data_IF_355500026071
#
_entry.id   IF_355500026071
#
_cell.length_a   1.000
_cell.length_b   1.000
_cell.length_c   1.000
_cell.angle_alpha   90.00
_cell.angle_beta   90.00
_cell.angle_gamma   90.00
#
_symmetry.space_group_name_H-M   'P 1'
#
loop_
_entity.id
_entity.type
_entity.pdbx_description
1 polymer ?
#
# COMPACT_ATOMS: atom_id res chain seq x y z
N UNK A 1 -17.24 7.07 -28.57
CA UNK A 1 -16.27 5.26 -29.43
C UNK A 1 -15.67 4.54 -27.94
N UNK A 2 -15.27 4.97 -27.42
CA UNK A 2 -14.57 4.18 -26.03
C UNK A 2 -15.50 3.62 -25.39
N UNK A 3 -16.48 3.63 -24.90
CA UNK A 3 -16.79 2.35 -24.16
C UNK A 3 -17.53 1.36 -25.53
N UNK A 4 -18.06 1.45 -26.53
CA UNK A 4 -18.42 0.48 -27.19
C UNK A 4 -17.14 -0.38 -27.72
N UNK A 5 -15.83 0.49 -28.14
CA UNK A 5 -15.30 -0.64 -28.24
C UNK A 5 -14.61 -1.37 -27.09
N UNK A 6 -14.65 -0.69 -26.02
CA UNK A 6 -14.61 -1.62 -24.36
C UNK A 6 -15.43 -2.79 -23.91
N UNK A 7 -16.68 -2.35 -24.62
CA UNK A 7 -17.22 -3.78 -24.53
C UNK A 7 -17.09 -4.79 -25.36
N UNK A 8 -16.93 -4.24 -27.00
CA UNK A 8 -16.05 -5.17 -28.02
C UNK A 8 -15.32 -6.28 -27.49
N UNK A 9 -13.88 -5.25 -26.62
CA UNK A 9 -12.83 -6.14 -26.05
C UNK A 9 -13.15 -6.82 -24.46
N UNK A 10 -14.48 -6.92 -23.81
CA UNK A 10 -14.96 -7.66 -22.92
C UNK A 10 -15.70 -8.60 -23.44
N UNK A 11 -16.54 -8.23 -24.53
CA UNK A 11 -17.29 -9.81 -24.80
C UNK A 11 -15.98 -10.55 -25.57
N UNK A 12 -14.98 -10.22 -25.89
CA UNK A 12 -13.86 -11.29 -26.64
C UNK A 12 -13.26 -12.08 -25.40
N UNK A 13 -13.11 -11.24 -23.98
CA UNK A 13 -12.43 -12.35 -22.49
C UNK A 13 -13.37 -13.39 -22.22
N UNK A 14 -14.80 -13.15 -22.34
CA UNK A 14 -15.56 -14.14 -21.68
C UNK A 14 -15.52 -15.01 -23.17
N UNK A 15 -14.81 -15.44 -23.80
CA UNK A 15 -15.22 -16.38 -25.30
C UNK A 15 -13.88 -17.37 -25.23
N UNK A 16 -13.77 -18.37 -23.83
CA UNK A 16 -13.02 -19.31 -23.44
C UNK A 16 -13.80 -20.72 -22.82
N UNK A 17 -13.25 -21.79 -22.77
CA UNK A 17 -14.53 -22.91 -23.26
C UNK A 17 -15.18 -23.46 -21.78
N UNK A 18 -16.43 -23.28 -21.32
CA UNK A 18 -17.57 -23.81 -20.24
C UNK A 18 -16.91 -24.63 -19.17
N UNK A 19 -16.55 -24.78 -18.28
CA UNK A 19 -16.60 -25.71 -17.43
C UNK A 19 -17.69 -26.15 -16.67
N UNK A 20 -18.65 -26.60 -16.28
CA UNK A 20 -19.95 -26.90 -15.61
C UNK A 20 -19.89 -26.42 -14.65
N UNK A 21 -21.30 -25.81 -13.94
CA UNK A 21 -21.58 -26.01 -12.42
C UNK A 21 -21.97 -26.83 -11.41
N UNK A 22 -21.50 -27.01 -10.34
CA UNK A 22 -21.87 -28.02 -8.84
C UNK A 22 -23.02 -27.08 -8.58
N UNK A 23 -24.35 -28.29 -7.85
CA UNK A 23 -25.22 -26.95 -6.70
C UNK A 23 -24.59 -26.94 -5.36
N UNK A 24 -25.05 -26.09 -4.80
CA UNK A 24 -25.54 -25.40 -3.84
C UNK A 24 -26.34 -26.19 -2.86
N UNK A 25 -25.97 -27.04 -1.85
CA UNK A 25 -27.46 -27.45 -0.70
C UNK A 25 -27.33 -26.25 0.26
N UNK A 26 -28.48 -26.54 1.10
CA UNK A 26 -29.04 -25.57 2.00
C UNK A 26 -29.00 -25.50 3.20
N UNK A 27 -28.65 -24.06 3.85
CA UNK A 27 -28.40 -23.93 5.69
C UNK A 27 -29.81 -24.31 6.49
N UNK A 28 -29.70 -25.23 7.51
CA UNK A 28 -30.48 -25.36 8.18
C UNK A 28 -30.53 -24.69 9.52
N UNK A 29 -31.57 -24.46 10.61
CA UNK A 29 -31.69 -23.66 11.67
C UNK A 29 -32.16 -25.12 12.37
N UNK A 30 -31.85 -25.10 14.09
CA UNK A 30 -31.68 -23.45 15.08
C UNK A 30 -31.09 -24.15 16.13
N UNK A 31 -31.32 -23.76 17.87
CA UNK A 31 -31.94 -22.16 18.13
C UNK A 31 -31.08 -21.93 18.97
N UNK A 32 -32.41 -20.96 20.30
CA UNK A 32 -31.50 -19.76 20.78
C UNK A 32 -31.77 -20.34 22.42
N UNK A 33 -30.54 -19.70 23.22
CA UNK A 33 -31.02 -20.36 24.75
C UNK A 33 -30.63 -18.93 25.76
N UNK A 34 -31.55 -18.41 26.64
CA UNK A 34 -31.86 -17.66 27.11
C UNK A 34 -30.33 -17.45 28.19
N UNK A 35 -30.35 -15.87 28.89
CA UNK A 35 -29.99 -15.51 29.93
C UNK A 35 -30.99 -15.05 31.18
N UNK A 36 -30.91 -15.21 32.90
CA UNK A 36 -31.23 -14.78 33.63
C UNK A 36 -30.35 -13.60 34.34
N UNK A 37 -31.05 -11.91 34.04
CA UNK A 37 -30.78 -11.32 35.19
C UNK A 37 -30.93 -10.93 35.96
N UNK A 38 -30.23 -10.60 37.39
CA UNK A 38 -30.54 -9.62 38.63
C UNK A 38 -29.55 -8.66 38.66
N UNK A 39 -29.86 -7.43 39.39
CA UNK A 39 -29.80 -6.40 39.61
C UNK A 39 -29.54 -6.32 41.28
N UNK A 40 -28.69 -6.08 41.59
CA UNK A 40 -28.88 -4.35 42.45
C UNK A 40 -27.32 -3.82 42.68
N UNK A 41 -27.11 -2.29 42.93
CA UNK A 41 -26.75 -1.12 43.29
C UNK A 41 -25.80 -0.69 44.42
N UNK A 42 -24.58 -0.74 44.41
CA UNK A 42 -24.45 0.56 45.33
C UNK A 42 -22.98 0.39 46.39
N UNK A 43 -22.16 1.18 46.51
CA UNK A 43 -20.26 1.47 47.24
C UNK A 43 -21.21 2.26 48.32
N UNK A 44 -20.51 2.80 49.30
CA UNK A 44 -18.75 3.11 49.65
C UNK A 44 -18.35 2.98 51.19
N UNK A 45 -17.04 2.36 51.42
CA UNK A 45 -16.25 3.31 52.71
C UNK A 45 -15.26 2.32 52.34
N UNK A 46 -13.57 2.80 52.74
CA UNK A 46 -12.86 3.72 53.85
C UNK A 46 -12.73 3.75 54.74
N UNK A 47 -11.13 3.26 54.87
CA UNK A 47 -10.35 3.43 56.01
C UNK A 47 -9.93 2.72 57.36
N UNK A 48 -8.60 2.36 57.80
CA UNK A 48 -8.04 2.91 58.71
C UNK A 48 -7.89 1.54 59.91
N UNK A 49 -6.47 1.25 59.66
CA UNK A 49 -5.24 0.88 61.47
C UNK A 49 -5.88 0.16 62.39
N UNK A 50 -4.92 -0.21 63.19
CA UNK A 50 -4.58 0.14 64.34
C UNK A 50 -3.92 -1.91 65.13
N UNK A 51 -3.23 -1.81 65.81
CA UNK A 51 -1.73 -1.35 66.07
C UNK A 51 -0.51 -2.25 66.43
N UNK A 52 0.82 -2.19 66.50
CA UNK A 52 1.94 -3.25 66.96
C UNK A 52 2.20 -2.64 68.19
N UNK A 53 2.92 -3.65 68.86
CA UNK A 53 3.32 -3.36 70.50
C UNK A 53 4.70 -3.25 70.27
N UNK A 54 5.41 -2.63 71.47
CA UNK A 54 7.01 -2.35 71.11
C UNK A 54 7.77 -3.74 71.89
N UNK A 55 9.37 -3.65 71.69
CA UNK A 55 10.41 -3.73 72.03
C UNK A 55 11.53 -2.57 71.73
N UNK A 56 12.32 -1.88 72.63
CA UNK A 56 13.08 -0.69 72.51
C UNK A 56 14.53 -1.80 72.37
N UNK A 57 15.40 -0.79 72.26
CA UNK A 57 16.26 -1.62 71.41
C UNK A 57 18.26 -2.02 72.22
N UNK A 58 18.80 -2.20 71.22
CA UNK A 58 20.26 -2.89 71.63
C UNK A 58 21.28 -2.57 70.75
N UNK A 59 22.35 -1.84 70.31
CA UNK A 59 23.22 -0.74 69.27
C UNK A 59 23.80 -1.43 68.29
N UNK A 60 23.52 -0.64 67.27
CA UNK A 60 24.23 -0.65 65.98
C UNK A 60 26.16 -1.47 66.14
N UNK A 61 25.89 -2.71 65.55
CA UNK A 61 27.60 -3.21 64.72
C UNK A 61 26.96 -2.82 63.41
N UNK A 62 28.51 -2.11 62.59
CA UNK A 62 28.45 -2.04 61.07
C UNK A 62 28.85 -3.18 60.46
N UNK A 63 27.65 -4.07 59.81
CA UNK A 63 28.45 -4.86 58.89
C UNK A 63 28.11 -3.80 57.60
N UNK A 64 29.02 -3.92 56.87
CA UNK A 64 28.82 -3.10 55.61
C UNK A 64 28.10 -4.44 54.87
N UNK A 65 26.81 -3.99 54.31
CA UNK A 65 25.97 -4.75 53.47
C UNK A 65 26.51 -4.14 51.76
N UNK A 66 27.37 -5.28 51.12
CA UNK A 66 27.94 -4.85 49.60
C UNK A 66 26.47 -4.66 48.89
N UNK A 67 26.17 -3.78 48.33
CA UNK A 67 25.36 -2.83 47.69
C UNK A 67 25.79 -4.12 46.27
N UNK A 68 24.94 -5.17 46.28
CA UNK A 68 25.08 -5.73 44.89
C UNK A 68 24.26 -4.76 43.98
N UNK A 69 25.49 -4.39 42.98
CA UNK A 69 24.75 -2.86 42.06
C UNK A 69 23.96 -4.03 41.46
N UNK A 70 22.59 -3.81 40.94
CA UNK A 70 21.81 -4.79 39.98
C UNK A 70 22.11 -4.11 38.57
N UNK A 71 23.13 -4.19 37.90
CA UNK A 71 23.57 -4.19 36.60
C UNK A 71 22.31 -4.27 35.38
N UNK A 72 21.76 -2.99 35.59
CA UNK A 72 20.53 -2.95 34.78
C UNK A 72 21.18 -3.46 33.23
N UNK A 73 20.25 -4.06 32.84
CA UNK A 73 20.79 -4.69 31.46
C UNK A 73 20.42 -3.70 30.38
N UNK A 74 21.98 -2.99 29.46
CA UNK A 74 21.24 -2.10 28.86
C UNK A 74 20.29 -2.15 27.80
N UNK A 75 19.32 -1.50 27.49
CA UNK A 75 17.84 -1.68 26.67
C UNK A 75 18.35 -1.74 25.67
N UNK A 76 18.29 -3.04 24.63
CA UNK A 76 18.33 -3.47 23.28
C UNK A 76 18.01 -2.48 22.65
N UNK A 77 18.43 -2.12 20.77
CA UNK A 77 18.18 -1.03 20.29
C UNK A 77 16.97 -2.17 19.93
N UNK A 78 15.78 -1.28 19.56
CA UNK A 78 14.23 -1.48 19.44
C UNK A 78 13.52 -0.79 18.24
N UNK A 79 14.66 0.23 18.32
CA UNK A 79 13.73 1.04 16.66
C UNK A 79 14.41 1.09 15.64
N UNK A 80 14.04 0.39 14.53
CA UNK A 80 14.85 0.00 13.33
C UNK A 80 13.78 0.42 12.10
N UNK A 81 14.31 1.48 11.55
CA UNK A 81 13.04 2.37 10.58
C UNK A 81 13.27 1.47 9.15
N UNK A 82 14.35 0.34 8.76
CA UNK A 82 14.54 0.23 7.69
C UNK A 82 14.89 -1.38 7.64
N UNK A 83 14.05 -2.18 9.02
CA UNK A 83 14.07 -3.25 8.97
C UNK A 83 14.95 -3.92 9.93
N UNK A 84 14.94 -5.04 10.44
CA UNK A 84 15.65 -5.43 11.89
C UNK A 84 16.53 -6.45 11.24
N UNK A 85 18.08 -5.74 10.91
CA UNK A 85 19.08 -6.88 10.81
C UNK A 85 19.03 -7.86 11.51
N UNK A 86 19.01 -9.13 10.56
CA UNK A 86 19.40 -10.93 11.15
C UNK A 86 20.57 -10.59 11.24
N UNK A 87 21.46 -11.76 11.72
CA UNK A 87 22.83 -12.10 12.04
C UNK A 87 23.63 -11.70 11.03
N UNK A 88 24.38 -11.04 10.99
CA UNK A 88 24.99 -10.18 10.16
C UNK A 88 26.09 -11.31 9.10
N UNK A 89 26.28 -11.78 9.56
CA UNK A 89 27.69 -13.13 8.89
C UNK A 89 26.69 -14.19 7.98
N UNK A 90 25.27 -14.46 8.25
CA UNK A 90 24.24 -14.97 7.49
C UNK A 90 24.37 -14.54 5.98
N UNK A 91 23.47 -12.91 6.36
CA UNK A 91 23.32 -12.16 5.10
C UNK A 91 24.30 -11.72 4.09
N UNK A 92 25.31 -11.75 4.65
CA UNK A 92 26.82 -11.62 3.74
C UNK A 92 26.89 -12.80 3.32
N UNK A 93 26.54 -13.66 3.80
CA UNK A 93 26.88 -15.18 2.70
C UNK A 93 26.29 -15.19 2.06
N UNK A 94 24.60 -15.46 2.07
CA UNK A 94 23.17 -15.54 0.89
C UNK A 94 23.90 -14.19 0.24
N UNK A 95 23.95 -12.89 0.67
CA UNK A 95 23.89 -11.97 -0.28
C UNK A 95 25.06 -12.49 -1.27
N UNK A 96 26.29 -13.20 -0.89
CA UNK A 96 27.80 -13.22 -1.77
C UNK A 96 27.34 -14.53 -2.31
N UNK A 97 26.27 -15.35 -2.13
CA UNK A 97 26.25 -16.08 -3.19
C UNK A 97 24.85 -16.32 -4.00
N UNK A 98 24.03 -15.15 -3.81
CA UNK A 98 23.03 -14.60 -4.72
C UNK A 98 23.81 -13.66 -5.83
N UNK A 99 24.76 -12.90 -5.83
CA UNK A 99 25.66 -12.09 -6.56
C UNK A 99 26.40 -13.02 -7.54
N UNK A 100 26.69 -14.26 -6.76
CA UNK A 100 27.86 -15.19 -7.57
C UNK A 100 26.63 -15.91 -8.44
N UNK A 101 25.56 -15.95 -8.15
CA UNK A 101 24.85 -17.05 -9.07
C UNK A 101 23.95 -15.97 -10.28
N UNK A 102 24.17 -14.64 -9.84
CA UNK A 102 23.33 -13.72 -10.98
C UNK A 102 24.49 -13.59 -11.40
N UNK A 103 26.03 -13.46 -11.35
CA UNK A 103 26.76 -13.30 -12.11
C UNK A 103 26.98 -14.43 -13.28
N UNK A 104 27.07 -15.82 -12.97
CA UNK A 104 27.15 -16.91 -13.67
C UNK A 104 26.05 -17.10 -14.61
N UNK A 105 24.73 -17.02 -14.29
CA UNK A 105 23.50 -17.61 -14.67
C UNK A 105 23.05 -16.33 -15.68
N UNK A 106 23.40 -15.38 -15.35
CA UNK A 106 23.08 -14.28 -16.72
C UNK A 106 24.35 -13.04 -17.36
N UNK A 107 24.79 -12.26 -16.43
CA UNK A 107 26.00 -11.67 -16.73
C UNK A 107 27.05 -12.31 -17.37
N UNK A 108 27.64 -13.89 -17.44
CA UNK A 108 28.73 -13.61 -18.30
C UNK A 108 27.85 -14.87 -19.19
N UNK A 109 26.52 -15.19 -19.74
CA UNK A 109 26.35 -15.21 -21.03
C UNK A 109 25.70 -14.12 -21.90
N UNK A 110 25.79 -13.15 -21.05
CA UNK A 110 25.45 -11.90 -21.80
C UNK A 110 26.61 -11.16 -22.06
N UNK A 111 27.07 -11.37 -21.58
CA UNK A 111 28.63 -10.79 -22.36
C UNK A 111 29.19 -9.64 -21.53
N UNK A 112 28.16 -9.65 -20.08
CA UNK A 112 28.25 -8.30 -18.90
C UNK A 112 27.53 -7.17 -19.60
N UNK A 113 26.53 -7.45 -20.01
CA UNK A 113 25.12 -6.09 -20.37
C UNK A 113 23.99 -6.68 -20.54
N UNK A 114 23.42 -6.70 -19.53
CA UNK A 114 22.06 -6.53 -19.06
C UNK A 114 21.05 -5.65 -19.40
N UNK A 115 19.84 -5.79 -20.39
CA UNK A 115 18.71 -5.06 -20.63
C UNK A 115 17.52 -4.99 -19.89
N UNK A 116 16.64 -4.06 -19.75
CA UNK A 116 15.23 -4.43 -18.91
C UNK A 116 14.90 -5.53 -19.12
N UNK A 117 14.91 -6.49 -20.35
CA UNK A 117 14.26 -7.75 -20.24
C UNK A 117 15.30 -8.99 -19.27
N UNK A 118 16.26 -8.88 -19.51
CA UNK A 118 16.58 -9.57 -18.67
C UNK A 118 16.45 -9.28 -16.65
N UNK A 119 15.71 -8.47 -16.75
CA UNK A 119 16.37 -8.17 -15.11
C UNK A 119 14.92 -8.78 -14.62
N UNK A 120 13.97 -9.22 -15.10
CA UNK A 120 13.11 -10.37 -14.68
C UNK A 120 13.24 -11.49 -14.33
N UNK A 121 14.35 -12.55 -14.78
CA UNK A 121 15.19 -13.33 -14.52
C UNK A 121 15.77 -13.21 -13.48
N UNK A 122 16.26 -11.75 -13.42
CA UNK A 122 17.39 -11.47 -12.25
C UNK A 122 16.54 -11.38 -10.75
N UNK A 123 15.25 -11.03 -11.37
CA UNK A 123 14.39 -10.55 -9.98
C UNK A 123 14.74 -11.99 -9.25
N UNK A 124 13.52 -12.97 -10.05
CA UNK A 124 13.67 -14.21 -9.57
C UNK A 124 14.67 -15.10 -9.14
N UNK A 125 16.22 -14.53 -9.19
CA UNK A 125 17.70 -15.01 -8.74
C UNK A 125 17.55 -14.35 -7.37
N UNK A 126 16.70 -13.14 -7.46
CA UNK A 126 17.24 -13.05 -5.43
C UNK A 126 16.25 -12.79 -5.13
N UNK A 127 15.30 -13.75 -5.17
CA UNK A 127 13.90 -14.23 -4.41
C UNK A 127 12.87 -13.22 -4.51
N UNK A 128 12.89 -12.83 -5.56
CA UNK A 128 11.62 -11.31 -5.53
C UNK A 128 11.21 -11.77 -6.66
N UNK A 129 9.27 -10.62 -7.15
CA UNK A 129 8.92 -10.94 -7.92
C UNK A 129 8.99 -10.39 -9.24
N UNK A 130 9.38 -11.07 -10.34
CA UNK A 130 9.28 -10.70 -12.28
C UNK A 130 8.63 -8.83 -11.95
N UNK A 131 7.46 -8.91 -11.40
CA UNK A 131 7.53 -7.03 -11.42
C UNK A 131 8.42 -6.22 -10.86
N UNK A 132 9.30 -6.31 -9.99
CA UNK A 132 10.20 -5.61 -9.35
C UNK A 132 10.99 -5.31 -10.56
N UNK A 133 11.26 -6.02 -11.70
CA UNK A 133 11.97 -5.75 -12.66
C UNK A 133 12.12 -4.49 -13.16
N UNK A 134 11.47 -3.59 -13.61
CA UNK A 134 11.45 -2.36 -14.25
C UNK A 134 11.54 -1.02 -12.84
N UNK A 135 11.09 -1.43 -11.42
CA UNK A 135 11.85 -0.81 -10.30
C UNK A 135 13.61 -0.82 -10.19
N UNK A 136 14.03 -2.25 -10.26
CA UNK A 136 15.15 -2.57 -10.20
C UNK A 136 16.13 -1.98 -11.27
N UNK A 137 15.60 -1.94 -12.45
CA UNK A 137 16.65 -1.28 -13.47
C UNK A 137 16.82 -0.22 -13.38
N UNK A 138 15.40 0.41 -13.31
CA UNK A 138 15.65 2.12 -13.37
C UNK A 138 16.54 2.75 -12.18
N UNK A 139 16.44 1.77 -10.59
CA UNK A 139 17.34 2.33 -9.45
C UNK A 139 18.74 2.17 -9.90
N UNK A 140 18.79 1.06 -10.60
CA UNK A 140 20.57 0.67 -10.48
C UNK A 140 21.04 1.85 -11.67
N UNK A 141 20.14 1.82 -12.88
CA UNK A 141 20.82 2.68 -13.99
C UNK A 141 21.06 4.36 -13.11
N UNK A 142 19.54 4.70 -12.17
CA UNK A 142 19.82 6.41 -11.74
C UNK A 142 20.73 6.26 -10.98
N UNK A 143 21.19 5.20 -9.78
CA UNK A 143 22.46 5.17 -9.13
C UNK A 143 23.37 5.50 -9.61
N UNK A 144 23.97 4.79 -11.21
CA UNK A 144 25.18 4.65 -11.82
C UNK A 144 25.33 5.98 -12.86
N UNK A 145 24.30 6.33 -13.38
CA UNK A 145 24.35 6.89 -14.36
C UNK A 145 23.83 8.69 -14.22
N UNK A 146 22.97 8.52 -13.01
CA UNK A 146 22.65 9.30 -12.47
C UNK A 146 21.03 9.56 -12.42
N UNK A 147 20.11 10.70 -11.70
CA UNK A 147 18.91 11.19 -12.33
C UNK A 147 18.11 11.12 -13.20
N UNK A 148 19.01 12.07 -14.09
CA UNK A 148 18.59 12.82 -14.74
C UNK A 148 18.68 11.85 -16.51
N UNK A 149 19.30 11.06 -16.28
CA UNK A 149 19.19 10.58 -17.58
C UNK A 149 18.41 9.55 -18.22
N UNK A 150 18.04 9.52 -19.64
CA UNK A 150 16.72 8.98 -20.12
C UNK A 150 17.25 7.77 -20.14
N UNK A 151 16.41 6.55 -19.81
CA UNK A 151 16.40 5.14 -19.83
C UNK A 151 16.05 5.10 -21.39
N UNK A 152 16.55 4.46 -22.26
CA UNK A 152 16.22 3.65 -23.13
C UNK A 152 16.02 2.50 -23.91
N UNK A 153 15.96 1.61 -24.80
CA UNK A 153 16.31 0.66 -24.95
C UNK A 153 17.88 -0.46 -24.93
N UNK A 154 18.64 0.86 -25.50
CA UNK A 154 20.08 0.16 -25.54
C UNK A 154 20.58 0.70 -24.46
N UNK A 155 20.19 0.79 -23.35
CA UNK A 155 20.38 1.38 -21.84
C UNK A 155 20.91 0.10 -21.46
N UNK A 156 21.96 -0.42 -20.85
CA UNK A 156 22.30 -2.08 -20.07
C UNK A 156 23.16 -1.25 -19.09
N UNK A 157 23.20 -2.61 -18.30
CA UNK A 157 23.86 -2.48 -16.91
C UNK A 157 24.59 -3.76 -17.00
N UNK A 158 26.32 -3.15 -16.59
CA UNK A 158 27.24 -4.36 -15.75
C UNK A 158 27.27 -4.99 -14.40
N UNK A 159 28.05 -5.78 -14.53
CA UNK A 159 27.90 -6.96 -13.02
C UNK A 159 28.20 -5.89 -12.14
N UNK A 160 29.54 -5.28 -12.65
CA UNK A 160 30.36 -4.28 -11.06
C UNK A 160 29.09 -2.98 -10.85
N UNK A 161 28.71 -2.51 -11.77
CA UNK A 161 27.32 -1.81 -11.60
C UNK A 161 26.63 -2.23 -10.93
N UNK A 162 26.16 -3.25 -11.29
CA UNK A 162 24.63 -3.94 -10.36
C UNK A 162 25.04 -4.54 -9.00
N UNK A 163 26.27 -5.17 -8.77
CA UNK A 163 26.86 -5.80 -7.19
C UNK A 163 27.08 -4.62 -6.20
N UNK A 164 27.62 -3.37 -7.26
CA UNK A 164 27.64 -2.03 -6.39
C UNK A 164 26.94 -1.97 -5.74
N UNK A 165 25.49 -1.32 -6.60
CA UNK A 165 24.29 -1.22 -6.64
C UNK A 165 23.42 -1.97 -5.01
N UNK A 166 23.65 -3.35 -5.50
CA UNK A 166 22.63 -4.43 -4.76
C UNK A 166 23.58 -4.92 -3.32
N UNK A 167 24.66 -4.31 -3.23
CA UNK A 167 25.46 -4.53 -1.83
C UNK A 167 24.98 -3.43 -1.09
N UNK A 168 24.90 -1.79 -1.64
CA UNK A 168 24.45 -0.64 -0.94
C UNK A 168 23.51 -0.57 -0.65
N UNK A 169 22.27 -0.98 -1.89
CA UNK A 169 20.61 -1.04 -1.05
C UNK A 169 20.66 -2.47 0.34
N UNK A 170 21.03 -3.38 -0.09
CA UNK A 170 21.02 -4.61 0.89
C UNK A 170 21.73 -4.09 2.77
N UNK A 171 22.80 -3.74 2.28
CA UNK A 171 23.51 -2.44 3.76
C UNK A 171 22.29 -1.67 4.46
N UNK A 172 21.38 -0.54 3.71
CA UNK A 172 21.04 0.20 3.95
C UNK A 172 19.18 -0.31 4.21
N UNK A 173 18.76 -1.21 3.29
CA UNK A 173 17.35 -1.72 3.74
C UNK A 173 17.23 -3.27 3.86
N UNK A 174 17.07 -3.73 5.04
CA UNK A 174 16.99 -5.09 5.49
C UNK A 174 15.89 -5.55 4.89
N UNK A 175 14.64 -5.22 4.78
CA UNK A 175 13.18 -5.99 4.41
C UNK A 175 12.89 -5.86 2.67
N UNK A 176 11.83 -6.75 2.59
CA UNK A 176 11.43 -6.21 1.24
C UNK A 176 10.24 -4.96 1.61
N UNK A 177 9.67 -4.89 2.19
CA UNK A 177 9.34 -3.81 1.99
C UNK A 177 10.05 -1.67 1.96
N UNK A 178 11.29 -1.85 2.73
CA UNK A 178 12.36 -1.02 2.73
C UNK A 178 13.49 -0.66 1.45
N UNK A 179 13.22 -2.43 0.99
CA UNK A 179 14.15 -2.15 -0.60
C UNK A 179 13.27 -1.62 -1.87
N UNK A 180 11.80 -2.03 -1.74
CA UNK A 180 10.66 -1.90 -2.29
C UNK A 180 10.48 -0.36 -2.78
N UNK A 181 10.14 0.34 -1.41
CA UNK A 181 10.00 1.96 -1.06
C UNK A 181 11.22 2.57 -2.17
N UNK A 182 12.06 1.97 -1.73
CA UNK A 182 13.62 3.13 -2.37
C UNK A 182 13.70 2.73 -3.50
N UNK A 183 13.32 1.48 -4.43
CA UNK A 183 13.76 1.36 -5.69
C UNK A 183 12.41 2.12 -6.19
N UNK A 184 11.43 2.34 -5.94
CA UNK A 184 10.09 3.55 -6.69
C UNK A 184 10.97 4.54 -6.47
N UNK A 185 11.27 4.86 -5.31
CA UNK A 185 11.46 6.19 -4.93
C UNK A 185 12.43 6.93 -6.21
N UNK A 186 13.69 6.09 -5.99
CA UNK A 186 14.85 6.42 -7.46
C UNK A 186 14.45 6.04 -8.36
N UNK A 187 13.29 5.05 -8.83
CA UNK A 187 12.65 4.93 -10.10
C UNK A 187 11.63 6.37 -10.83
N UNK A 188 11.71 6.77 -9.54
CA UNK A 188 10.32 8.01 -10.02
C UNK A 188 10.76 8.96 -11.12
N UNK A 189 10.03 9.40 -12.08
CA UNK A 189 9.92 10.77 -12.94
C UNK A 189 10.30 11.87 -11.74
N UNK A 190 9.41 12.22 -10.95
CA UNK A 190 9.51 13.42 -10.10
C UNK A 190 10.86 13.36 -9.38
N UNK A 191 12.06 12.67 -9.86
CA UNK A 191 13.19 12.74 -8.50
C UNK A 191 13.75 13.43 -9.44
N UNK A 192 14.04 14.16 -10.22
CA UNK A 192 14.49 15.23 -10.56
C UNK A 192 14.49 16.49 -10.32
N UNK A 193 13.17 16.81 -9.11
CA UNK A 193 12.85 18.01 -8.31
C UNK A 193 12.55 17.49 -6.84
N UNK A 194 13.14 16.62 -6.10
CA UNK A 194 12.95 16.36 -4.29
C UNK A 194 14.13 15.79 -4.26
N UNK A 195 14.48 15.93 -2.76
CA UNK A 195 15.87 15.10 -2.36
C UNK A 195 15.54 14.17 -2.21
N UNK A 196 16.70 13.52 -2.95
CA UNK A 196 17.21 12.06 -2.26
C UNK A 196 16.99 11.35 -1.32
N UNK A 197 17.14 11.84 0.02
CA UNK A 197 16.68 10.98 1.26
C UNK A 197 14.82 10.70 1.79
N UNK A 198 14.33 10.32 0.65
CA UNK A 198 12.34 10.62 0.65
C UNK A 198 12.16 8.79 1.11
N UNK A 199 11.18 8.30 2.37
CA UNK A 199 11.24 7.32 2.73
C UNK A 199 9.66 7.09 2.28
N UNK A 200 8.60 7.52 1.40
CA UNK A 200 7.61 7.33 1.47
C UNK A 200 7.09 7.58 0.35
N UNK A 201 6.36 6.86 -0.38
CA UNK A 201 5.89 7.02 -1.76
C UNK A 201 4.66 7.82 -1.71
N UNK A 202 4.57 8.80 -2.72
CA UNK A 202 3.27 9.52 -3.40
C UNK A 202 2.98 9.04 -4.85
N UNK A 203 1.96 9.09 -5.11
CA UNK A 203 1.12 8.70 -6.45
C UNK A 203 1.53 8.45 -7.50
N UNK A 204 2.66 9.46 -8.07
CA UNK A 204 3.39 9.37 -9.36
C UNK A 204 4.66 8.59 -9.14
N UNK A 205 4.82 7.80 -8.06
CA UNK A 205 6.15 6.90 -8.05
C UNK A 205 5.80 5.32 -8.61
N UNK A 206 4.09 5.37 -8.79
CA UNK A 206 3.46 3.98 -9.29
C UNK A 206 3.51 3.65 -10.61
N UNK A 207 4.00 5.07 -11.21
CA UNK A 207 3.31 4.82 -13.03
C UNK A 207 4.16 4.04 -13.75
N UNK A 208 5.69 4.02 -13.47
CA UNK A 208 6.38 2.81 -13.94
C UNK A 208 6.52 1.34 -13.75
N UNK A 209 6.17 1.03 -12.49
CA UNK A 209 5.68 -0.33 -11.75
C UNK A 209 4.47 -0.59 -12.37
N UNK A 210 3.50 -0.08 -12.38
CA UNK A 210 2.22 -0.44 -13.01
C UNK A 210 2.49 -0.12 -14.55
N UNK A 211 3.11 0.54 -15.54
CA UNK A 211 2.98 0.70 -16.69
C UNK A 211 3.53 -0.97 -17.12
N UNK A 212 4.28 -1.17 -16.14
CA UNK A 212 5.22 -2.57 -16.33
C UNK A 212 4.72 -3.93 -16.66
N UNK A 213 3.43 -3.89 -15.79
CA UNK A 213 2.36 -4.89 -15.62
C UNK A 213 1.16 -5.20 -16.57
N UNK A 214 0.82 -3.74 -16.98
CA UNK A 214 -0.10 -3.43 -18.08
C UNK A 214 0.66 -4.36 -19.18
N UNK A 215 2.28 -3.80 -19.81
CA UNK A 215 3.39 -4.21 -20.43
C UNK A 215 3.47 -5.62 -20.66
N UNK A 216 3.60 -6.39 -19.76
CA UNK A 216 4.20 -7.70 -19.28
C UNK A 216 3.10 -9.12 -18.75
N UNK A 217 2.29 -8.77 -18.07
CA UNK A 217 0.89 -9.40 -17.31
C UNK A 217 0.27 -9.83 -18.36
N UNK A 218 0.29 -11.85 -18.58
CA UNK A 218 -0.68 -12.33 -19.25
C UNK A 218 -2.26 -11.61 -19.63
N UNK A 219 -2.81 -11.33 -18.38
CA UNK A 219 -4.69 -11.27 -18.13
C UNK A 219 -4.20 -9.81 -18.58
N UNK A 220 -3.57 -8.78 -19.33
CA UNK A 220 -3.58 -7.34 -19.67
C UNK A 220 -3.17 -7.58 -20.97
N UNK A 221 -3.06 -8.22 -21.55
CA UNK A 221 -2.34 -8.50 -23.37
C UNK A 221 -3.32 -7.45 -24.10
N UNK A 222 -4.72 -7.48 -23.54
CA UNK A 222 -5.15 -6.63 -24.39
C UNK A 222 -5.38 -4.85 -24.29
N UNK A 223 -5.24 -4.86 -22.82
CA UNK A 223 -4.87 -3.34 -22.60
C UNK A 223 -3.85 -2.81 -23.37
N UNK A 224 -2.44 -3.18 -23.57
CA UNK A 224 -1.29 -2.74 -23.83
C UNK A 224 -1.75 -2.32 -25.23
N UNK A 225 -2.39 -2.68 -25.91
CA UNK A 225 -2.65 -1.68 -27.40
C UNK A 225 -3.50 -0.55 -27.09
N UNK A 226 -4.68 -0.30 -26.11
CA UNK A 226 -5.60 0.79 -25.99
C UNK A 226 -5.25 1.68 -24.90
N UNK A 227 -3.72 1.66 -25.33
CA UNK A 227 -3.03 3.03 -24.70
C UNK A 227 -3.72 4.46 -23.38
N UNK A 228 -4.89 5.04 -24.29
CA UNK A 228 -5.70 6.19 -23.72
C UNK A 228 -6.25 4.92 -22.49
N UNK A 229 -6.34 3.73 -22.26
CA UNK A 229 -6.94 3.30 -21.18
C UNK A 229 -5.67 3.38 -19.89
N UNK A 230 -4.42 3.31 -20.09
CA UNK A 230 -3.25 3.00 -19.32
C UNK A 230 -3.20 3.97 -18.27
N UNK A 231 -3.15 5.20 -18.32
CA UNK A 231 -3.35 6.52 -17.12
C UNK A 231 -4.95 6.05 -15.91
N UNK A 232 -6.03 5.89 -16.87
CA UNK A 232 -7.48 5.39 -16.06
C UNK A 232 -7.01 4.51 -15.00
N UNK A 233 -6.51 3.02 -15.84
CA UNK A 233 -6.16 1.79 -15.24
C UNK A 233 -5.10 2.56 -13.84
N UNK A 234 -3.71 2.97 -14.61
CA UNK A 234 -2.85 2.88 -13.18
C UNK A 234 -3.50 4.35 -12.22
N UNK A 235 -4.35 5.06 -12.57
CA UNK A 235 -4.47 5.96 -11.27
C UNK A 235 -6.05 5.56 -10.26
N UNK A 236 -6.52 4.32 -11.07
CA UNK A 236 -7.52 3.02 -10.21
C UNK A 236 -6.69 2.05 -9.50
N UNK A 237 -5.52 1.64 -9.96
CA UNK A 237 -4.77 1.00 -9.22
C UNK A 237 -4.15 1.58 -8.60
N UNK A 238 -2.59 2.53 -8.19
CA UNK A 238 -2.78 3.26 -7.35
C UNK A 238 -3.56 3.96 -6.29
N UNK A 239 -4.97 4.66 -6.78
CA UNK A 239 -5.85 4.94 -5.66
C UNK A 239 -6.39 3.30 -4.51
N UNK A 240 -6.57 2.46 -5.55
CA UNK A 240 -6.80 1.60 -4.24
C UNK A 240 -5.79 1.03 -3.35
N UNK A 241 -4.20 1.50 -4.04
CA UNK A 241 -2.80 0.74 -3.23
C UNK A 241 -3.25 1.62 -1.86
N UNK A 242 -3.41 2.61 -2.05
CA UNK A 242 -3.39 3.97 -1.02
C UNK A 242 -4.74 3.89 -0.07
N UNK A 243 -5.99 3.27 -0.99
CA UNK A 243 -7.13 3.02 -0.30
C UNK A 243 -7.16 2.55 1.14
N UNK A 244 -6.20 0.99 0.45
CA UNK A 244 -6.46 -0.22 1.37
C UNK A 244 -4.94 0.04 2.32
N UNK A 245 -3.65 0.81 1.58
CA UNK A 245 -2.47 0.59 2.39
C UNK A 245 -2.12 2.21 3.27
N UNK A 246 -2.58 3.33 2.87
CA UNK A 246 -2.02 4.63 3.51
C UNK A 246 -3.13 4.76 4.56
N UNK A 247 -2.95 3.87 5.55
CA UNK A 247 -3.96 4.13 7.11
C UNK A 247 -3.57 5.47 7.49
N UNK A 248 -2.69 6.09 7.80
CA UNK A 248 -2.43 7.40 7.89
C UNK A 248 -3.11 8.98 6.81
N UNK A 249 -3.87 8.31 6.08
CA UNK A 249 -4.45 9.49 4.93
C UNK A 249 -3.31 10.49 4.33
N UNK A 250 -2.45 10.31 4.73
CA UNK A 250 -1.04 11.61 4.43
C UNK A 250 -0.98 11.44 3.07
N UNK A 251 -1.03 10.43 2.22
CA UNK A 251 -0.92 11.05 1.04
C UNK A 251 0.56 10.54 0.34
N UNK A 252 0.97 9.76 1.40
CA UNK A 252 3.00 9.67 1.85
C UNK A 252 2.68 8.11 2.60
N UNK A 253 2.45 7.03 1.24
CA UNK A 253 2.48 5.41 1.64
C UNK A 253 4.13 5.06 2.37
N UNK A 254 3.97 5.00 3.59
CA UNK A 254 5.38 4.50 4.47
C UNK A 254 5.50 3.60 4.43
N UNK A 255 6.97 3.35 4.34
CA UNK A 255 7.62 1.53 4.69
C UNK A 255 6.90 0.57 5.63
N UNK A 256 6.44 1.21 7.17
CA UNK A 256 5.49 0.68 8.08
C UNK A 256 3.89 0.50 7.47
N UNK A 257 3.97 1.67 6.57
CA UNK A 257 2.26 0.82 6.20
C UNK A 257 2.50 -0.37 5.02
N UNK A 258 3.25 -0.01 4.62
CA UNK A 258 3.72 -1.30 3.14
C UNK A 258 3.85 -2.60 3.95
N UNK A 259 4.87 -2.04 5.00
CA UNK A 259 4.82 -3.79 5.84
C UNK A 259 3.50 -4.27 6.57
N UNK A 260 2.45 -3.62 6.57
CA UNK A 260 0.74 -3.99 7.23
C UNK A 260 0.21 -4.23 6.49
N UNK A 261 0.17 -4.50 5.07
CA UNK A 261 -0.37 -4.62 3.93
C UNK A 261 -0.29 -5.79 3.30
N UNK A 262 -1.05 -6.14 2.79
CA UNK A 262 -0.92 -7.47 1.73
C UNK A 262 -0.09 -7.29 0.19
N UNK A 263 -0.05 -5.71 0.17
CA UNK A 263 0.54 -4.78 -1.32
C UNK A 263 1.80 -6.16 -1.78
N UNK A 264 2.46 -6.37 -1.23
CA UNK A 264 4.00 -7.62 -1.50
C UNK A 264 3.23 -8.67 -2.21
N UNK A 265 2.53 -9.41 -0.88
CA UNK A 265 2.54 -11.24 -1.01
C UNK A 265 1.15 -11.04 -2.41
N UNK A 266 0.89 -9.52 -2.50
CA UNK A 266 -0.27 -9.56 -4.03
C UNK A 266 0.18 -9.53 -5.00
N UNK A 267 1.48 -8.29 -5.12
CA UNK A 267 2.15 -8.23 -6.21
C UNK A 267 3.47 -9.81 -6.41
N UNK A 268 3.48 -10.50 -5.67
CA UNK A 268 3.87 -12.13 -5.89
C UNK A 268 2.96 -12.73 -6.76
N UNK A 269 1.67 -12.76 -6.25
CA UNK A 269 1.08 -13.48 -6.42
C UNK A 269 0.43 -13.66 -8.06
N UNK A 270 0.50 -11.98 -8.04
CA UNK A 270 -0.01 -11.99 -9.89
C UNK A 270 1.12 -12.31 -11.04
N UNK A 271 2.04 -13.11 -10.49
CA UNK A 271 3.15 -14.04 -11.32
C UNK A 271 2.57 -15.06 -11.46
N UNK A 272 1.97 -15.35 -10.35
CA UNK A 272 1.54 -17.16 -10.92
C UNK A 272 0.58 -17.12 -11.43
N UNK A 273 -0.59 -16.06 -10.88
CA UNK A 273 -2.19 -16.13 -12.18
C UNK A 273 -2.40 -15.29 -13.32
N UNK A 274 -2.29 -16.48 -14.01
CA UNK A 274 -2.82 -15.74 -15.48
C UNK A 274 -3.84 -14.85 -15.77
N UNK A 275 -5.34 -14.91 -15.30
CA UNK A 275 -6.12 -14.29 -15.07
C UNK A 275 -5.74 -13.06 -13.94
N UNK A 276 -5.68 -11.98 -14.23
CA UNK A 276 -5.62 -10.90 -13.55
C UNK A 276 -6.75 -10.53 -12.56
N UNK A 277 -8.19 -10.67 -12.68
CA UNK A 277 -9.20 -10.97 -12.34
C UNK A 277 -9.63 -12.04 -11.04
N UNK A 278 -8.63 -12.78 -10.57
CA UNK A 278 -8.78 -13.97 -10.10
C UNK A 278 -8.26 -12.88 -8.58
N UNK A 279 -6.91 -12.06 -8.50
CA UNK A 279 -6.77 -11.34 -7.73
C UNK A 279 -7.59 -9.96 -7.80
N UNK A 280 -8.53 -10.18 -6.63
CA UNK A 280 -9.36 -8.50 -6.75
C UNK A 280 -8.91 -7.68 -6.33
N UNK A 281 -7.57 -7.70 -5.31
CA UNK A 281 -7.24 -6.87 -4.37
C UNK A 281 -5.73 -6.23 -5.62
N UNK A 282 -6.08 -4.74 -5.85
CA UNK A 282 -5.64 -3.88 -6.55
C UNK A 282 -5.78 -3.61 -8.19
N UNK A 283 -5.39 -5.06 -8.53
CA UNK A 283 -4.97 -4.82 -10.15
C UNK A 283 -6.33 -5.52 -10.82
N UNK A 284 -6.91 -6.13 -10.21
CA UNK A 284 -8.51 -6.71 -11.16
C UNK A 284 -8.54 -5.59 -12.15
N UNK A 285 -8.78 -6.18 -13.53
CA UNK A 285 -9.48 -5.57 -14.35
C UNK A 285 -11.03 -5.06 -14.50
N UNK A 286 -11.43 -6.05 -14.23
CA UNK A 286 -13.31 -6.00 -13.82
C UNK A 286 -13.21 -4.73 -12.74
N UNK A 287 -12.89 -4.68 -11.73
CA UNK A 287 -13.09 -3.63 -10.75
C UNK A 287 -12.66 -2.23 -11.41
N UNK A 288 -11.50 -1.70 -12.41
CA UNK A 288 -11.42 -0.77 -12.82
C UNK A 288 -12.46 -0.46 -14.03
N UNK A 289 -12.85 -1.89 -14.73
CA UNK A 289 -13.56 -1.57 -15.73
C UNK A 289 -15.19 -0.59 -15.00
N UNK A 290 -15.95 -1.32 -14.13
CA UNK A 290 -16.94 -1.30 -13.36
C UNK A 290 -16.64 0.24 -13.01
N UNK A 291 -15.55 0.60 -12.63
CA UNK A 291 -15.40 2.26 -11.52
C UNK A 291 -15.26 3.45 -12.34
N UNK A 292 -14.43 2.86 -13.81
CA UNK A 292 -14.45 3.60 -15.23
C UNK A 292 -15.57 4.12 -15.54
N UNK A 293 -16.50 2.75 -15.99
CA UNK A 293 -18.05 3.07 -16.46
C UNK A 293 -18.98 3.88 -15.63
N UNK A 294 -18.99 3.23 -15.08
CA UNK A 294 -19.73 4.42 -13.19
C UNK A 294 -19.35 5.71 -13.54
N UNK A 295 -17.67 6.20 -13.84
CA UNK A 295 -17.48 7.48 -14.03
C UNK A 295 -17.73 8.19 -15.46
N UNK A 296 -17.28 7.58 -16.29
CA UNK A 296 -17.53 8.01 -17.70
C UNK A 296 -18.95 8.19 -17.91
N UNK A 297 -20.40 7.69 -17.22
CA UNK A 297 -21.51 8.33 -17.33
C UNK A 297 -22.24 9.53 -16.76
N UNK A 298 -21.02 9.68 -15.84
CA UNK A 298 -21.34 10.94 -15.24
C UNK A 298 -20.49 12.33 -16.01
N UNK A 299 -19.32 11.92 -15.91
CA UNK A 299 -18.26 12.81 -16.95
C UNK A 299 -18.85 12.95 -18.46
N UNK A 300 -20.05 13.93 -18.54
CA UNK A 300 -21.07 14.36 -20.00
C UNK A 300 -19.94 15.17 -21.15
N UNK A 301 -19.29 16.07 -20.82
CA UNK A 301 -18.34 16.65 -21.38
C UNK A 301 -16.93 16.58 -21.35
N UNK A 302 -16.45 15.07 -20.90
CA UNK A 302 -15.56 14.63 -21.39
C UNK A 302 -14.05 15.01 -20.75
N UNK A 303 -14.35 16.14 -19.40
CA UNK A 303 -13.14 17.10 -19.25
C UNK A 303 -12.27 15.97 -18.24
N UNK A 304 -12.64 14.83 -18.07
CA UNK A 304 -12.03 14.28 -16.97
C UNK A 304 -12.02 14.71 -15.09
N UNK A 305 -13.13 15.09 -15.02
CA UNK A 305 -13.71 16.22 -14.01
C UNK A 305 -15.51 15.63 -14.11
N UNK A 306 -16.02 15.99 -12.26
CA UNK A 306 -17.37 15.50 -11.89
C UNK A 306 -17.59 16.60 -11.34
N UNK A 307 -18.81 17.43 -11.87
CA UNK A 307 -19.12 18.65 -11.24
C UNK A 307 -20.12 18.11 -9.64
N UNK A 308 -20.78 18.46 -8.90
CA UNK A 308 -21.65 18.61 -8.25
C UNK A 308 -23.04 18.14 -8.48
N UNK A 309 -23.46 18.97 -9.76
CA UNK A 309 -24.67 18.16 -10.51
C UNK A 309 -24.28 16.77 -10.88
N UNK A 310 -23.53 16.48 -11.87
CA UNK A 310 -23.02 15.44 -11.67
C UNK A 310 -22.94 14.05 -11.52
N UNK A 311 -22.41 14.48 -9.88
CA UNK A 311 -22.46 13.59 -8.72
C UNK A 311 -23.62 13.17 -8.47
N UNK A 312 -24.89 14.28 -8.48
CA UNK A 312 -26.17 14.25 -8.05
C UNK A 312 -26.94 13.04 -8.83
N UNK A 313 -26.01 12.91 -9.95
CA UNK A 313 -26.98 11.95 -10.64
C UNK A 313 -26.69 10.26 -11.07
N UNK A 314 -25.33 10.59 -10.13
CA UNK A 314 -25.03 8.95 -9.09
C UNK A 314 -26.09 8.23 -8.52
N UNK A 315 -26.16 6.77 -9.09
CA UNK A 315 -26.78 6.02 -8.83
C UNK A 315 -28.62 6.57 -8.78
N UNK A 316 -29.02 6.91 -9.70
CA UNK A 316 -30.54 7.71 -9.90
C UNK A 316 -30.95 8.49 -8.71
N UNK A 317 -29.65 9.27 -8.13
CA UNK A 317 -29.45 10.49 -7.23
C UNK A 317 -29.63 9.79 -5.90
N UNK A 318 -29.41 8.58 -4.93
CA UNK A 318 -29.11 7.84 -4.26
C UNK A 318 -28.51 8.72 -3.03
N UNK A 319 -27.66 9.94 -3.43
CA UNK A 319 -27.00 10.60 -2.45
C UNK A 319 -27.66 12.12 -2.57
N UNK A 320 -28.04 12.35 -1.39
CA UNK A 320 -28.80 13.85 -0.69
C UNK A 320 -27.73 14.51 -1.43
N UNK A 321 -28.27 15.92 -1.50
CA UNK A 321 -27.22 16.98 -1.69
C UNK A 321 -26.19 17.53 -0.75
N UNK A 322 -26.76 17.75 0.42
CA UNK A 322 -26.15 17.65 1.84
C UNK A 322 -24.77 16.72 1.93
N UNK A 323 -24.42 15.36 1.59
CA UNK A 323 -24.22 14.59 1.30
C UNK A 323 -22.70 15.43 0.22
N UNK A 324 -23.51 15.10 -0.82
CA UNK A 324 -22.51 16.06 -2.23
C UNK A 324 -21.83 17.26 -1.66
N UNK A 325 -22.70 18.16 -1.00
CA UNK A 325 -22.02 19.63 -0.49
C UNK A 325 -20.90 19.65 0.10
N UNK A 326 -20.75 18.34 1.74
CA UNK A 326 -19.91 17.87 1.87
C UNK A 326 -18.81 16.91 1.53
N UNK A 327 -19.00 16.22 0.61
CA UNK A 327 -17.83 15.81 -0.29
C UNK A 327 -16.94 16.68 -0.83
N UNK A 328 -17.74 17.95 -1.58
CA UNK A 328 -17.26 18.59 -2.35
C UNK A 328 -16.85 19.80 -1.49
N UNK A 329 -16.76 20.12 0.01
CA UNK A 329 -16.34 20.88 1.40
C UNK A 329 -14.59 20.67 1.64
N UNK A 330 -14.14 19.86 0.83
CA UNK A 330 -13.06 19.73 1.03
C UNK A 330 -12.45 18.58 2.39
N UNK A 331 -13.68 17.97 2.62
CA UNK A 331 -13.45 16.94 4.04
C UNK A 331 -12.79 15.64 3.34
N UNK A 332 -12.85 15.20 2.31
CA UNK A 332 -12.31 14.01 2.06
C UNK A 332 -10.94 14.22 1.13
N UNK A 333 -10.78 14.97 0.26
CA UNK A 333 -9.33 15.92 -0.72
C UNK A 333 -9.31 16.67 -0.16
N UNK A 334 -8.29 17.66 0.27
CA UNK A 334 -7.70 19.07 0.08
C UNK A 334 -7.33 19.45 -1.51
N UNK A 335 -7.62 18.54 -2.41
CA UNK A 335 -6.98 19.16 -3.90
C UNK A 335 -7.32 20.69 -4.30
N UNK A 336 -6.88 21.24 -5.24
CA UNK A 336 -7.13 22.69 -5.61
C UNK A 336 -8.33 22.22 -6.18
N UNK A 337 -8.76 21.16 -7.10
CA UNK A 337 -9.75 20.78 -8.25
C UNK A 337 -10.99 20.49 -7.09
N UNK A 338 -11.22 19.93 -6.00
CA UNK A 338 -12.24 20.06 -4.80
C UNK A 338 -12.46 20.86 -4.19
N UNK A 339 -11.81 22.47 -4.30
CA UNK A 339 -11.99 24.13 -4.00
C UNK A 339 -12.80 24.43 -5.09
N UNK A 340 -12.39 24.37 -6.13
CA UNK A 340 -13.12 24.73 -7.59
C UNK A 340 -14.23 23.56 -7.50
N UNK A 341 -14.87 23.43 -6.90
CA UNK A 341 -16.11 22.45 -7.21
C UNK A 341 -16.13 21.03 -7.89
N UNK A 342 -15.04 21.19 -8.31
CA UNK A 342 -14.75 19.66 -9.64
C UNK A 342 -14.26 18.71 -8.74
N UNK A 343 -14.31 17.48 -8.97
CA UNK A 343 -13.93 16.13 -8.45
C UNK A 343 -13.19 15.65 -9.59
N UNK A 344 -11.74 15.23 -9.05
CA UNK A 344 -10.84 14.47 -10.24
C UNK A 344 -11.28 12.84 -10.38
N UNK A 345 -11.10 12.36 -11.72
CA UNK A 345 -10.98 10.47 -11.46
C UNK A 345 -10.73 10.39 -10.45
N UNK A 346 -9.33 10.45 -9.94
CA UNK A 346 -8.78 9.64 -8.74
C UNK A 346 -9.49 9.88 -7.03
N UNK A 347 -10.39 10.66 -6.92
CA UNK A 347 -10.98 10.95 -6.24
C UNK A 347 -11.97 10.19 -6.17
N UNK A 348 -12.88 10.13 -7.72
CA UNK A 348 -14.28 9.40 -7.42
C UNK A 348 -14.21 7.91 -7.48
N UNK A 349 -12.55 7.59 -7.51
CA UNK A 349 -12.07 5.98 -7.25
C UNK A 349 -12.43 6.00 -5.94
N UNK A 350 -11.83 6.83 -5.03
CA UNK A 350 -11.58 6.67 -3.15
C UNK A 350 -13.25 6.58 -2.97
N UNK A 351 -13.83 7.40 -3.63
CA UNK A 351 -15.19 7.97 -3.49
C UNK A 351 -16.46 6.66 -3.64
N UNK A 352 -15.85 6.18 -4.59
CA UNK A 352 -17.36 4.83 -5.20
C UNK A 352 -16.66 3.47 -4.21
N UNK A 353 -15.38 3.44 -4.05
CA UNK A 353 -14.97 2.57 -3.31
C UNK A 353 -15.62 2.78 -2.02
N UNK A 354 -15.16 3.49 -1.44
CA UNK A 354 -16.24 4.25 0.03
C UNK A 354 -17.63 3.82 0.00
N UNK A 355 -17.92 3.95 -1.54
CA UNK A 355 -19.93 3.92 -1.28
C UNK A 355 -19.51 2.26 -0.92
N UNK A 356 -19.17 1.83 -1.95
CA UNK A 356 -19.42 0.38 -1.87
C UNK A 356 -19.69 -0.96 -0.58
N UNK A 357 -18.43 -0.52 -0.29
CA UNK A 357 -17.44 -0.86 1.22
C UNK A 357 -18.18 -0.34 2.26
N UNK A 358 -19.36 -0.43 2.70
CA UNK A 358 -19.75 0.23 4.18
C UNK A 358 -18.99 -0.30 5.52
N UNK A 359 -18.15 -1.61 5.15
CA UNK A 359 -17.45 -2.18 6.62
C UNK A 359 -15.93 -2.48 6.49
N UNK A 360 -15.11 -1.42 5.38
CA UNK A 360 -14.31 -1.41 5.47
C UNK A 360 -13.56 -0.87 6.39
N UNK A 361 -12.41 -0.86 7.23
CA UNK A 361 -11.56 -0.15 8.39
C UNK A 361 -11.68 1.48 7.56
N UNK A 362 -11.20 1.53 6.48
CA UNK A 362 -11.14 2.86 5.60
C UNK A 362 -11.87 4.00 5.48
N UNK A 363 -13.44 3.30 5.15
CA UNK A 363 -14.50 3.85 5.67
C UNK A 363 -14.73 4.62 7.12
N UNK A 364 -14.78 3.39 7.81
CA UNK A 364 -14.78 3.43 9.21
C UNK A 364 -13.97 5.03 10.10
N UNK A 365 -12.49 4.93 9.59
CA UNK A 365 -11.54 5.82 9.96
C UNK A 365 -12.49 7.16 9.21
N UNK A 366 -12.61 7.39 8.23
CA UNK A 366 -13.32 8.97 6.99
C UNK A 366 -14.59 9.06 7.72
N UNK A 367 -14.82 8.38 8.62
CA UNK A 367 -16.62 8.79 9.81
C UNK A 367 -15.70 9.28 11.31
N UNK A 368 -14.81 8.56 11.54
CA UNK A 368 -14.28 8.93 12.78
C UNK A 368 -13.39 10.06 12.98
N UNK A 369 -12.51 10.88 12.10
CA UNK A 369 -12.10 12.45 11.91
C UNK A 369 -13.03 13.25 12.05
N UNK A 370 -14.24 12.53 11.59
CA UNK A 370 -15.49 13.53 11.47
C UNK A 370 -15.94 14.23 12.77
N UNK A 371 -15.19 13.36 13.66
CA UNK A 371 -15.57 13.46 14.66
C UNK A 371 -14.58 14.36 15.95
N UNK A 372 -13.39 14.58 15.49
CA UNK A 372 -11.91 14.77 15.96
C UNK A 372 -11.33 16.05 15.11
N UNK A 373 -12.01 16.42 14.42
CA UNK A 373 -11.66 17.96 14.37
C UNK A 373 -12.07 19.39 15.11
N UNK A 374 -10.83 19.82 15.64
CA UNK A 374 -10.84 20.74 17.00
C UNK A 374 -11.33 21.76 16.77
N UNK A 375 -13.07 22.21 16.81
CA UNK A 375 -13.68 23.51 16.90
C UNK A 375 -14.95 23.40 17.79
N UNK A 376 -15.22 21.94 18.38
CA UNK A 376 -16.77 21.58 19.02
C UNK A 376 -16.72 21.38 20.20
N UNK A 377 -15.46 22.21 21.12
CA UNK A 377 -15.43 21.41 22.57
C UNK A 377 -15.60 22.91 23.57
N UNK A 378 -15.82 23.92 22.57
CA UNK A 378 -16.32 25.37 23.52
C UNK A 378 -17.65 25.02 23.60
N UNK A 379 -18.84 24.65 22.77
CA UNK A 379 -20.05 24.74 23.06
C UNK A 379 -20.62 24.37 23.69
N UNK A 380 -20.36 22.92 24.39
CA UNK A 380 -20.21 22.36 25.79
C UNK A 380 -19.99 22.99 26.89
N UNK A 381 -19.55 24.06 26.65
CA UNK A 381 -19.46 24.72 28.29
C UNK A 381 -20.48 26.11 28.39
N UNK A 382 -21.23 26.09 27.42
CA UNK A 382 -22.16 26.84 27.56
C UNK A 382 -23.75 27.06 27.59
N UNK A 383 -24.05 25.67 27.99
CA UNK A 383 -25.44 25.53 27.84
C UNK A 383 -25.16 24.17 29.15
#
# INVERSE_FOLDING_TARGET
VGVASLREHFDIVEHSPSVTKPKTPSRAKSPVSSVPTDNLQRQPSKTATTPVKEVSPVPISAVKSEEKSETVEPIPKFYFPNGQISTPSAIDILLTRQLRQVKEDLFVPKHDKLHLVDFGKLAQLLDLSLYWKTPLFRACVHDTLGPKVNITSHTNVSYLQFESFWKKLCKNHHDHASKFIHLLVVSSPSLAALPINRQYLTVDDWDYLVQDIIDTHPGLKFLREAREFHSRYIKTVVARVYYNCNRSWSGKLTVQELRRSNFLSTLDRIEEEEDINRIHDYFSYEHFYVIYCKFWELDSDHDLLISRDDLAKHNNGAISNKMIDRIFSGAISNSQNMREGKMSYYEFVWFLISEEDKRSATRIYQMKDQTFTTHSLDFLKTV
#
